data_IF_458813170969
#
_entry.id   IF_458813170969
#
_cell.length_a   1.000
_cell.length_b   1.000
_cell.length_c   1.000
_cell.angle_alpha   90.00
_cell.angle_beta   90.00
_cell.angle_gamma   90.00
#
_symmetry.space_group_name_H-M   'P 1'
#
loop_
_entity.id
_entity.type
_entity.pdbx_description
1 polymer ?
#
# COMPACT_ATOMS: atom_id res chain seq x y z
N UNK A 1 -4.62 20.02 1.44
CA UNK A 1 -4.91 18.72 1.29
C UNK A 1 -3.85 18.28 2.46
N UNK A 2 -4.00 17.54 3.51
CA UNK A 2 -3.25 17.08 4.41
C UNK A 2 -2.08 16.05 4.35
N UNK A 3 -1.32 16.20 3.75
CA UNK A 3 -0.07 14.56 3.35
C UNK A 3 -0.24 13.58 4.50
N UNK A 4 -0.40 13.97 5.47
CA UNK A 4 -0.59 12.84 6.45
C UNK A 4 -1.68 12.00 6.54
N UNK A 5 -2.97 12.40 5.75
CA UNK A 5 -4.32 11.72 5.98
C UNK A 5 -4.02 10.35 4.90
N UNK A 6 -3.12 10.61 3.80
CA UNK A 6 -2.40 10.27 2.62
C UNK A 6 -1.87 8.90 2.78
N UNK A 7 -0.65 9.12 3.84
CA UNK A 7 0.22 8.05 4.40
C UNK A 7 -0.36 7.23 5.26
N UNK A 8 -1.18 7.87 6.01
CA UNK A 8 -2.05 6.89 6.76
C UNK A 8 -2.91 5.58 6.18
N UNK A 9 -3.52 6.44 4.93
CA UNK A 9 -4.59 5.78 4.05
C UNK A 9 -3.37 4.58 3.59
N UNK A 10 -2.67 4.88 2.80
CA UNK A 10 -1.34 3.62 2.58
C UNK A 10 -1.27 2.49 3.87
N UNK A 11 -1.02 2.87 4.85
CA UNK A 11 -0.43 2.21 5.87
C UNK A 11 -1.95 1.33 6.12
N UNK A 12 -3.13 2.32 6.28
CA UNK A 12 -3.74 1.06 6.65
C UNK A 12 -4.31 0.29 5.72
N UNK A 13 -4.08 0.53 4.43
CA UNK A 13 -4.45 -0.44 3.68
C UNK A 13 -3.88 -1.71 2.93
N UNK A 14 -2.62 -1.49 3.84
CA UNK A 14 -1.39 -3.13 4.08
C UNK A 14 -1.68 -3.30 5.00
N UNK A 15 -2.22 -3.11 6.36
CA UNK A 15 -3.01 -4.03 7.26
C UNK A 15 -3.79 -4.46 7.00
N UNK A 16 -5.24 -4.03 6.74
CA UNK A 16 -6.15 -4.34 6.18
C UNK A 16 -6.10 -5.70 5.13
N UNK A 17 -5.05 -5.52 4.34
CA UNK A 17 -4.59 -6.30 3.53
C UNK A 17 -4.25 -7.94 4.17
N UNK A 18 -3.13 -7.58 4.84
CA UNK A 18 -2.84 -8.65 5.86
C UNK A 18 -3.97 -9.09 6.41
N UNK A 19 -4.92 -8.13 7.02
CA UNK A 19 -5.70 -9.04 8.05
C UNK A 19 -6.98 -10.45 6.88
N UNK A 20 -6.86 -9.19 6.20
CA UNK A 20 -7.96 -9.97 5.38
C UNK A 20 -7.22 -11.29 4.53
N UNK A 21 -6.17 -11.51 4.32
CA UNK A 21 -5.36 -12.75 3.66
C UNK A 21 -5.29 -13.73 5.22
N UNK A 22 -4.67 -13.45 6.69
CA UNK A 22 -5.19 -13.90 7.41
C UNK A 22 -6.65 -14.81 7.87
N UNK A 23 -7.31 -14.39 7.56
CA UNK A 23 -8.74 -14.90 7.39
C UNK A 23 -9.24 -15.20 6.52
N UNK A 24 -8.28 -15.44 5.31
CA UNK A 24 -8.67 -16.16 3.90
C UNK A 24 -9.26 -15.48 3.00
N UNK A 25 -9.35 -14.31 3.04
CA UNK A 25 -10.26 -13.29 2.19
C UNK A 25 -9.47 -12.94 0.92
N UNK A 26 -8.96 -13.60 0.00
CA UNK A 26 -8.33 -13.71 -0.74
C UNK A 26 -8.39 -12.22 -1.57
N UNK A 27 -9.56 -12.21 -2.22
CA UNK A 27 -10.11 -11.28 -3.34
C UNK A 27 -10.31 -9.51 -2.62
N UNK A 28 -10.51 -9.83 -1.38
CA UNK A 28 -10.36 -8.57 -0.39
C UNK A 28 -8.74 -7.97 0.15
N UNK A 29 -7.58 -8.76 0.29
CA UNK A 29 -6.62 -8.64 0.34
C UNK A 29 -5.90 -8.17 -0.93
N UNK A 30 -6.40 -8.70 -2.56
CA UNK A 30 -5.69 -8.57 -3.50
C UNK A 30 -6.69 -7.25 -3.50
N UNK A 31 -7.27 -7.04 -3.57
CA UNK A 31 -8.17 -5.60 -3.94
C UNK A 31 -7.36 -4.21 -2.87
N UNK A 32 -7.10 -4.81 -1.57
CA UNK A 32 -6.62 -3.61 -0.84
C UNK A 32 -4.98 -3.38 -0.91
N UNK A 33 -4.54 -4.27 -1.22
CA UNK A 33 -2.73 -4.55 -1.59
C UNK A 33 -3.18 -3.60 -3.48
N UNK A 34 -3.88 -3.72 -4.11
CA UNK A 34 -4.09 -3.13 -5.41
C UNK A 34 -4.13 -1.42 -4.83
N UNK A 35 -5.54 -1.35 -3.66
CA UNK A 35 -5.62 0.30 -3.29
C UNK A 35 -4.51 0.88 -2.86
N UNK A 36 -3.88 0.23 -2.03
CA UNK A 36 -2.17 0.58 -1.21
C UNK A 36 -1.45 1.08 -2.31
N UNK A 37 -0.75 0.18 -3.72
CA UNK A 37 -0.14 -0.09 -4.39
C UNK A 37 -0.49 1.30 -5.24
N UNK A 38 -1.79 1.33 -5.79
CA UNK A 38 -2.01 3.05 -6.14
C UNK A 38 -1.98 3.66 -6.16
N UNK A 39 -1.83 3.77 -4.68
CA UNK A 39 -1.96 4.98 -3.63
C UNK A 39 0.03 5.26 -3.31
N UNK A 40 0.52 4.17 -3.62
CA UNK A 40 1.93 3.97 -3.06
C UNK A 40 2.73 5.26 -4.34
N UNK A 41 2.27 4.50 -5.65
CA UNK A 41 3.16 4.60 -6.60
C UNK A 41 2.56 6.64 -6.97
N UNK A 42 1.42 6.83 -6.48
CA UNK A 42 1.02 8.51 -6.77
C UNK A 42 0.93 9.20 -5.39
N UNK A 43 2.35 8.95 -4.50
CA UNK A 43 3.06 9.63 -3.67
C UNK A 43 3.62 10.83 -3.87
N UNK A 44 3.21 11.99 -3.66
CA UNK A 44 4.58 13.23 -3.15
C UNK A 44 5.72 12.48 -2.80
N UNK A 45 6.69 13.72 -3.08
CA UNK A 45 7.82 12.98 -2.77
C UNK A 45 7.96 13.45 -0.84
N UNK A 46 7.33 14.65 -0.61
CA UNK A 46 7.15 14.65 0.97
C UNK A 46 6.45 13.73 1.80
N UNK A 47 5.72 13.05 0.47
CA UNK A 47 4.81 11.78 1.54
C UNK A 47 5.87 10.53 1.40
N UNK A 48 6.70 10.72 0.54
CA UNK A 48 7.55 9.21 0.57
C UNK A 48 8.52 9.53 1.79
N UNK A 49 9.19 10.50 1.89
CA UNK A 49 9.71 10.87 2.64
C UNK A 49 8.75 11.08 4.08
N UNK A 50 7.73 11.19 4.34
CA UNK A 50 7.00 11.09 5.98
C UNK A 50 6.77 9.38 5.52
N UNK A 51 6.37 8.89 5.15
CA UNK A 51 6.61 7.31 4.58
C UNK A 51 7.91 6.55 4.98
N UNK A 52 9.09 7.01 4.73
CA UNK A 52 10.53 6.69 4.78
C UNK A 52 10.55 7.05 6.63
N UNK A 53 9.97 7.84 6.89
CA UNK A 53 10.33 8.18 8.35
C UNK A 53 9.38 7.40 9.23
N UNK A 54 8.57 6.84 9.01
CA UNK A 54 7.33 6.01 9.48
C UNK A 54 8.04 4.51 9.98
N UNK A 55 8.85 4.31 8.56
CA UNK A 55 9.24 2.75 8.38
C UNK A 55 10.66 2.99 8.98
N UNK A 56 11.60 3.81 9.01
CA UNK A 56 12.60 3.70 9.68
C UNK A 56 12.96 3.09 10.95
N UNK A 57 13.44 2.58 11.76
CA UNK A 57 14.51 2.39 12.64
C UNK A 57 15.69 2.88 12.71
N UNK A 58 15.94 3.73 14.13
CA UNK A 58 17.63 4.28 14.14
C UNK A 58 18.36 3.33 15.14
N UNK A 59 19.62 3.41 15.26
CA UNK A 59 20.29 3.52 13.63
C UNK A 59 20.27 2.49 12.78
N UNK A 60 19.77 1.27 12.99
CA UNK A 60 19.87 -0.27 12.24
C UNK A 60 19.22 0.27 10.85
N UNK A 61 18.44 1.40 10.48
CA UNK A 61 17.88 1.57 9.10
C UNK A 61 17.07 3.03 9.35
N UNK A 62 18.33 3.71 8.99
CA UNK A 62 17.98 5.46 8.40
C UNK A 62 17.07 5.44 7.56
N UNK A 63 16.40 6.79 7.94
CA UNK A 63 14.92 7.70 6.91
C UNK A 63 15.43 7.42 5.55
N UNK A 64 16.71 8.31 4.95
CA UNK A 64 17.59 7.95 3.90
C UNK A 64 17.26 6.70 3.31
N UNK A 65 17.86 5.50 3.28
CA UNK A 65 18.07 4.29 2.80
C UNK A 65 17.00 4.04 2.88
N UNK A 66 15.63 3.84 3.55
CA UNK A 66 14.15 3.74 3.59
C UNK A 66 13.63 4.00 2.94
N UNK A 67 13.86 5.77 2.26
CA UNK A 67 13.61 6.30 1.35
C UNK A 67 13.69 5.81 -0.34
N UNK A 68 15.05 5.56 -0.03
CA UNK A 68 15.63 5.21 -1.43
C UNK A 68 15.08 3.81 -1.84
N UNK A 69 14.88 3.08 -0.83
CA UNK A 69 14.30 1.62 -0.98
C UNK A 69 12.87 1.65 -1.64
N UNK A 70 12.25 2.81 -1.24
CA UNK A 70 10.36 3.33 -1.49
C UNK A 70 10.71 3.80 -2.68
N UNK A 71 11.75 4.13 -3.44
CA UNK A 71 11.67 4.62 -4.90
C UNK A 71 11.81 3.88 -5.50
N UNK A 72 13.09 2.60 -5.35
CA UNK A 72 13.00 1.37 -6.29
C UNK A 72 11.88 0.93 -6.01
N UNK A 73 10.50 0.72 -4.98
CA UNK A 73 9.63 -0.19 -5.09
C UNK A 73 8.67 0.18 -5.55
N UNK A 74 8.39 2.17 -5.69
CA UNK A 74 7.24 2.98 -6.33
C UNK A 74 7.68 2.57 -7.87
N UNK A 75 8.98 2.22 -8.72
CA UNK A 75 9.34 2.10 -9.60
C UNK A 75 8.76 1.05 -10.15
N UNK A 76 9.11 0.00 -9.18
CA UNK A 76 8.80 -2.10 -9.50
C UNK A 76 7.01 -1.76 -9.68
N UNK A 77 6.54 -1.28 -8.93
CA UNK A 77 5.40 -1.20 -8.83
C UNK A 77 4.79 -0.25 -9.97
N UNK A 78 4.57 0.72 -10.27
CA UNK A 78 4.56 0.69 -11.96
C UNK A 78 4.63 0.05 -13.05
N UNK A 79 5.49 -0.03 -13.32
CA UNK A 79 5.90 -1.07 -14.05
C UNK A 79 4.58 -2.30 -14.26
N UNK A 80 4.79 -2.95 -12.35
CA UNK A 80 3.46 -3.76 -12.71
C UNK A 80 1.95 -3.44 -12.37
N UNK A 81 1.68 -2.06 -12.49
CA UNK A 81 0.44 -1.44 -12.44
C UNK A 81 -0.77 -2.03 -12.98
N UNK A 82 -0.39 -2.58 -14.17
CA UNK A 82 -1.78 -3.38 -14.95
C UNK A 82 -2.15 -4.60 -14.46
N UNK A 83 -1.48 -5.28 -13.56
CA UNK A 83 -2.12 -6.25 -13.02
C UNK A 83 -3.16 -5.96 -11.57
N UNK A 84 -2.95 -4.95 -11.50
CA UNK A 84 -3.52 -4.48 -10.39
C UNK A 84 -5.54 -4.01 -10.79
N UNK A 85 -5.73 -3.70 -12.41
CA UNK A 85 -7.03 -3.26 -12.96
C UNK A 85 -8.23 -4.17 -12.61
N UNK A 86 -7.65 -5.76 -12.37
CA UNK A 86 -8.79 -6.36 -12.19
C UNK A 86 -9.26 -6.63 -10.78
N UNK A 87 -8.45 -6.33 -9.85
CA UNK A 87 -8.54 -6.32 -8.52
C UNK A 87 -9.10 -4.92 -7.66
N UNK A 88 -9.18 -3.31 -8.57
CA UNK A 88 -9.25 -2.37 -8.59
C UNK A 88 -10.71 -2.16 -8.77
N UNK A 89 -10.76 -2.66 -9.92
CA UNK A 89 -12.66 -2.65 -10.32
C UNK A 89 -13.50 -3.75 -9.22
N UNK A 90 -13.07 -4.63 -8.70
CA UNK A 90 -13.84 -5.93 -7.65
C UNK A 90 -14.49 -5.11 -6.75
N UNK A 91 -15.56 -5.45 -6.32
CA UNK A 91 -16.95 -5.02 -5.27
C UNK A 91 -16.56 -5.35 -4.34
N UNK A 92 -16.28 -4.69 -2.77
CA UNK A 92 -15.74 -4.68 -1.93
C UNK A 92 -16.70 -6.27 -1.46
N UNK A 93 -16.01 -6.55 -0.54
CA UNK A 93 -16.72 -7.67 -0.03
C UNK A 93 -17.59 -8.79 -1.03
N UNK A 94 -17.30 -8.78 -2.13
CA UNK A 94 -17.87 -10.12 -2.63
C UNK A 94 -18.15 -11.50 -2.41
N UNK A 95 -17.60 -11.79 -1.13
CA UNK A 95 -17.36 -13.12 -1.12
C UNK A 95 -18.29 -13.16 0.32
N UNK A 96 -18.60 -12.38 1.02
CA UNK A 96 -19.10 -12.01 2.16
C UNK A 96 -21.13 -12.95 1.75
N UNK A 97 -21.13 -13.00 0.53
CA UNK A 97 -22.48 -13.55 0.55
C UNK A 97 -22.60 -14.64 -0.19
N UNK A 98 -22.61 -15.82 1.44
CA UNK A 98 -23.33 -17.24 1.26
C UNK A 98 -23.07 -17.50 2.65
N UNK A 99 -23.98 -17.52 3.20
CA UNK A 99 -24.88 -18.55 4.42
C UNK A 99 -26.13 -17.96 4.91
#
# INVERSE_FOLDING_TARGET
MDNFNLVRYHVKCSIRAAIAESNGMKEEAERLRAQGNLRLVTMLDDELRELARILSSHPSRPAGDVYDELLSVVEEQRRTAFRWIGALTARPFGAISKN
#
